data_IF_378041710246
#
_entry.id   IF_378041710246
#
_cell.length_a   1.000
_cell.length_b   1.000
_cell.length_c   1.000
_cell.angle_alpha   90.00
_cell.angle_beta   90.00
_cell.angle_gamma   90.00
#
_symmetry.space_group_name_H-M   'P 1'
#
loop_
_entity.id
_entity.type
_entity.pdbx_description
1 polymer ?
#
# COMPACT_ATOMS: atom_id res chain seq x y z
N UNK A 1 30.04 33.13 -37.66
CA UNK A 1 29.52 33.11 -36.03
C UNK A 1 28.99 31.72 -36.33
N UNK A 2 29.44 30.58 -35.29
CA UNK A 2 28.77 29.87 -34.77
C UNK A 2 27.28 29.80 -34.74
N UNK A 3 26.49 28.73 -34.62
CA UNK A 3 25.04 28.71 -34.38
C UNK A 3 25.52 28.08 -32.73
N UNK A 4 25.74 28.50 -31.70
CA UNK A 4 25.39 28.17 -30.52
C UNK A 4 24.45 28.27 -29.49
N UNK A 5 23.10 27.98 -30.32
CA UNK A 5 21.87 28.19 -29.21
C UNK A 5 20.71 26.93 -29.24
N UNK A 6 21.21 26.23 -30.13
CA UNK A 6 20.34 25.05 -30.14
C UNK A 6 20.35 23.42 -29.62
N UNK A 7 21.67 23.40 -29.14
CA UNK A 7 21.96 22.60 -28.25
C UNK A 7 21.82 22.16 -26.52
N UNK A 8 21.78 24.11 -26.36
CA UNK A 8 21.47 24.08 -24.86
C UNK A 8 19.73 23.89 -24.64
N UNK A 9 18.90 24.17 -25.80
CA UNK A 9 17.51 24.08 -24.82
C UNK A 9 17.00 22.71 -25.12
N UNK A 10 17.63 21.81 -26.45
CA UNK A 10 17.66 20.69 -26.05
C UNK A 10 17.95 19.86 -24.79
N UNK A 11 19.41 20.01 -24.29
CA UNK A 11 19.62 19.45 -23.29
C UNK A 11 18.61 20.14 -21.84
N UNK A 12 17.96 20.97 -21.80
CA UNK A 12 17.14 21.34 -21.04
C UNK A 12 16.00 20.67 -20.81
N UNK A 13 15.29 20.23 -22.10
CA UNK A 13 14.37 19.48 -22.51
C UNK A 13 14.32 17.93 -21.53
N UNK A 14 15.53 17.08 -22.58
CA UNK A 14 15.73 15.78 -21.64
C UNK A 14 16.05 15.91 -20.45
N UNK A 15 16.52 16.49 -19.51
CA UNK A 15 16.65 17.59 -17.91
C UNK A 15 15.28 17.49 -17.27
N UNK A 16 14.43 18.14 -17.64
CA UNK A 16 12.75 17.76 -17.42
C UNK A 16 12.23 16.85 -17.77
N UNK A 17 12.16 15.67 -19.19
CA UNK A 17 11.66 14.30 -18.88
C UNK A 17 12.61 13.36 -17.83
N UNK A 18 13.66 13.95 -17.67
CA UNK A 18 14.53 12.56 -16.83
C UNK A 18 13.84 12.89 -15.29
N UNK A 19 14.02 14.37 -15.01
CA UNK A 19 12.85 14.98 -13.56
C UNK A 19 11.60 14.49 -13.56
N UNK A 20 10.70 13.97 -14.25
CA UNK A 20 9.84 13.81 -14.35
C UNK A 20 9.53 12.19 -14.28
N UNK A 21 10.59 11.56 -15.17
CA UNK A 21 10.57 10.02 -14.94
C UNK A 21 11.03 9.47 -13.66
N UNK A 22 12.07 10.60 -12.79
CA UNK A 22 12.51 10.02 -11.30
C UNK A 22 11.38 10.33 -10.80
N UNK A 23 10.74 11.50 -10.59
CA UNK A 23 9.47 11.46 -9.61
C UNK A 23 8.46 11.13 -9.62
N UNK A 24 7.96 10.41 -11.42
CA UNK A 24 7.17 8.91 -11.21
C UNK A 24 7.51 7.68 -11.14
N UNK A 25 8.89 7.54 -10.57
CA UNK A 25 9.26 6.02 -9.92
C UNK A 25 9.00 6.34 -8.84
N UNK A 26 9.41 7.48 -7.79
CA UNK A 26 9.25 7.48 -6.69
C UNK A 26 7.82 7.72 -6.30
N UNK A 27 6.81 7.96 -6.95
CA UNK A 27 5.71 7.63 -6.76
C UNK A 27 4.98 5.77 -6.82
N UNK A 28 5.52 5.54 -8.36
CA UNK A 28 5.39 4.36 -7.90
C UNK A 28 5.72 3.54 -7.05
N UNK A 29 7.00 3.52 -5.85
CA UNK A 29 7.65 2.73 -5.33
C UNK A 29 6.80 3.42 -3.77
N UNK A 30 6.08 4.42 -3.83
CA UNK A 30 5.43 5.03 -2.66
C UNK A 30 3.91 4.13 -2.60
N UNK A 31 3.40 4.10 -3.98
CA UNK A 31 1.99 3.08 -3.75
C UNK A 31 2.17 2.25 -4.00
N UNK A 32 3.28 1.21 -4.74
CA UNK A 32 3.50 0.15 -3.98
C UNK A 32 3.83 -0.48 -2.38
N UNK A 33 4.35 0.37 -1.99
CA UNK A 33 4.24 0.82 -0.33
C UNK A 33 3.16 0.55 0.62
N UNK A 34 2.09 1.54 -0.18
CA UNK A 34 0.93 1.62 0.45
C UNK A 34 0.20 0.43 -0.10
N UNK A 35 0.20 -0.22 -1.02
CA UNK A 35 -0.67 -1.51 -2.06
C UNK A 35 0.03 -2.49 -0.85
N UNK A 36 0.82 -2.75 -0.63
CA UNK A 36 1.47 -4.01 0.60
C UNK A 36 1.25 -4.07 1.61
N UNK A 37 1.11 -2.49 2.46
CA UNK A 37 0.87 -2.25 3.78
C UNK A 37 -1.03 -2.17 3.65
N UNK A 38 -1.55 -2.50 2.61
CA UNK A 38 -2.89 -2.36 2.91
C UNK A 38 -3.47 -4.25 2.63
N UNK A 39 -2.39 -4.79 1.90
CA UNK A 39 -2.30 -6.27 1.45
C UNK A 39 -1.85 -6.76 2.98
N UNK A 40 -0.89 -6.46 3.59
CA UNK A 40 -0.46 -6.89 4.53
C UNK A 40 -1.41 -6.78 6.02
N UNK A 41 -2.02 -6.01 6.26
CA UNK A 41 -2.88 -5.63 7.07
C UNK A 41 -4.22 -6.69 6.70
N UNK A 42 -4.85 -6.57 5.55
CA UNK A 42 -5.81 -7.66 5.25
C UNK A 42 -5.11 -8.92 5.44
N UNK A 43 -4.40 -9.26 5.02
CA UNK A 43 -3.90 -10.62 4.96
C UNK A 43 -3.96 -11.66 6.57
N UNK A 44 -3.62 -10.29 7.43
CA UNK A 44 -3.42 -10.64 8.50
C UNK A 44 -1.78 -11.14 8.42
N UNK A 45 -1.27 -10.74 9.79
CA UNK A 45 -0.24 -11.49 10.11
C UNK A 45 -0.16 -12.74 10.57
N UNK A 46 0.25 -13.96 9.38
CA UNK A 46 0.40 -15.16 9.08
C UNK A 46 1.50 -15.31 10.30
N UNK A 47 0.42 -15.78 11.72
CA UNK A 47 1.88 -16.90 12.83
C UNK A 47 2.71 -17.42 12.07
N UNK A 48 3.78 -16.73 12.60
CA UNK A 48 4.90 -17.18 11.96
C UNK A 48 5.28 -18.80 11.60
N UNK A 49 5.66 -18.96 10.52
CA UNK A 49 6.11 -20.03 10.41
C UNK A 49 6.81 -20.20 8.80
N UNK A 50 6.34 -19.55 7.78
CA UNK A 50 6.26 -19.16 6.65
C UNK A 50 6.56 -17.83 5.67
N UNK A 51 6.23 -17.12 6.57
CA UNK A 51 6.36 -15.62 5.75
C UNK A 51 8.07 -15.26 5.81
N UNK A 52 8.41 -15.67 6.79
CA UNK A 52 9.98 -15.13 7.08
C UNK A 52 10.86 -15.95 5.77
N UNK A 53 10.68 -16.93 5.22
CA UNK A 53 11.11 -17.62 4.32
C UNK A 53 11.69 -16.62 2.85
N UNK A 54 10.34 -16.23 2.02
CA UNK A 54 10.11 -15.87 1.33
C UNK A 54 10.62 -13.95 1.59
N UNK A 55 10.61 -13.32 2.77
CA UNK A 55 10.92 -12.16 2.98
C UNK A 55 12.61 -12.51 2.79
N UNK A 56 13.56 -13.50 3.25
CA UNK A 56 15.02 -13.67 2.59
C UNK A 56 15.42 -13.66 1.74
N UNK A 57 14.36 -13.94 0.41
CA UNK A 57 14.57 -14.11 -0.99
C UNK A 57 14.62 -13.25 -1.65
N UNK A 58 13.82 -12.08 -1.09
CA UNK A 58 13.62 -10.58 -1.32
C UNK A 58 14.32 -9.90 -0.73
N UNK A 59 15.65 -10.18 0.31
CA UNK A 59 16.06 -9.39 0.69
C UNK A 59 17.81 -9.62 0.45
N UNK A 60 17.52 -10.51 -0.62
CA UNK A 60 18.88 -11.38 -1.38
C UNK A 60 19.31 -10.45 -2.83
N UNK A 61 17.92 -9.59 -3.12
CA UNK A 61 18.16 -9.35 -4.33
C UNK A 61 17.98 -7.12 -4.15
N UNK A 62 17.89 -6.92 -2.98
CA UNK A 62 17.83 -5.39 -2.51
C UNK A 62 19.53 -5.06 -1.62
N UNK A 63 20.79 -5.41 -2.10
CA UNK A 63 21.79 -5.20 -1.94
C UNK A 63 22.07 -3.50 -1.90
N UNK A 64 21.77 -2.58 -1.36
CA UNK A 64 21.95 -1.39 -1.33
C UNK A 64 20.89 -0.42 -0.80
N UNK A 65 21.07 0.46 -0.23
CA UNK A 65 19.88 1.50 0.45
C UNK A 65 18.98 1.22 1.40
N UNK A 66 19.44 1.53 2.64
CA UNK A 66 18.46 1.73 4.01
C UNK A 66 17.24 1.04 4.38
N UNK A 67 17.50 0.16 5.41
CA UNK A 67 16.76 -0.64 6.13
C UNK A 67 15.44 0.28 5.99
N UNK A 68 14.11 0.13 5.26
CA UNK A 68 12.93 0.55 5.84
C UNK A 68 13.08 0.37 7.31
N UNK A 69 12.27 0.99 8.29
CA UNK A 69 11.76 0.98 9.81
C UNK A 69 11.18 -0.94 9.46
N UNK A 70 11.30 -1.68 10.63
CA UNK A 70 10.33 -2.31 10.81
C UNK A 70 9.40 -1.44 11.56
N UNK A 71 8.28 -1.39 10.68
CA UNK A 71 6.74 -0.95 11.37
C UNK A 71 6.44 -2.28 11.71
N UNK A 72 6.78 -2.71 13.35
CA UNK A 72 5.88 -3.52 13.65
C UNK A 72 4.46 -2.81 13.53
N UNK A 73 4.03 -3.42 12.57
CA UNK A 73 2.33 -3.04 12.20
C UNK A 73 1.50 -4.30 13.19
N UNK A 74 1.74 -3.97 14.33
CA UNK A 74 0.96 -4.41 15.67
C UNK A 74 -0.54 -3.74 15.53
N UNK A 75 -0.79 -2.86 14.66
CA UNK A 75 -2.09 -2.54 14.35
C UNK A 75 -3.47 -3.69 13.59
N UNK A 76 -3.41 -4.70 14.52
CA UNK A 76 -4.34 -6.02 14.07
C UNK A 76 -5.68 -5.63 15.01
N UNK A 77 -6.03 -4.22 15.80
CA UNK A 77 -6.74 -3.96 16.59
C UNK A 77 -8.48 -4.67 15.99
N UNK A 78 -8.61 -4.31 15.30
CA UNK A 78 -10.32 -4.66 14.62
C UNK A 78 -10.35 -5.92 15.04
N UNK A 79 -9.58 -6.35 13.97
CA UNK A 79 -9.62 -8.07 13.65
C UNK A 79 -9.07 -8.72 14.82
N UNK A 80 -8.11 -8.38 15.41
CA UNK A 80 -7.90 -9.03 16.77
C UNK A 80 -9.25 -8.86 17.84
N UNK A 81 -9.81 -8.08 18.15
CA UNK A 81 -10.99 -8.12 18.97
C UNK A 81 -12.05 -8.93 18.27
N UNK A 82 -12.42 -8.61 16.96
CA UNK A 82 -13.53 -9.58 16.47
C UNK A 82 -12.77 -11.00 16.88
N UNK A 83 -11.80 -11.41 16.24
CA UNK A 83 -11.51 -13.12 16.77
C UNK A 83 -11.80 -12.92 18.10
N UNK A 84 -11.08 -12.19 19.00
CA UNK A 84 -11.59 -12.51 20.58
C UNK A 84 -12.92 -12.64 21.20
N UNK A 85 -13.42 -11.41 20.42
CA UNK A 85 -15.15 -11.98 20.68
C UNK A 85 -15.68 -13.07 20.04
N UNK A 86 -15.31 -13.51 18.89
CA UNK A 86 -15.89 -14.89 18.43
C UNK A 86 -15.30 -16.39 19.42
N UNK A 87 -14.21 -16.32 19.52
CA UNK A 87 -13.35 -17.14 20.40
C UNK A 87 -13.93 -17.00 21.80
N UNK A 88 -14.49 -16.08 22.44
CA UNK A 88 -15.26 -16.05 23.86
C UNK A 88 -16.47 -16.68 23.51
N UNK A 89 -17.38 -16.56 22.15
CA UNK A 89 -18.21 -16.91 22.16
C UNK A 89 -18.58 -18.08 21.84
N UNK A 90 -17.63 -18.53 20.87
CA UNK A 90 -17.40 -20.15 21.15
C UNK A 90 -16.87 -21.13 21.89
N UNK A 91 -16.20 -20.56 22.80
CA UNK A 91 -15.73 -21.02 24.04
C UNK A 91 -16.86 -21.31 25.01
N UNK A 92 -17.37 -20.13 25.44
CA UNK A 92 -18.07 -20.11 26.35
C UNK A 92 -19.55 -19.94 26.26
N UNK A 93 -20.09 -20.16 25.09
CA UNK A 93 -21.30 -20.23 24.55
C UNK A 93 -21.78 -18.93 24.44
N UNK A 94 -22.93 -18.69 23.44
CA UNK A 94 -23.97 -17.54 23.18
C UNK A 94 -24.59 -17.13 24.58
N UNK A 95 -24.67 -15.65 24.30
CA UNK A 95 -25.92 -14.72 25.51
C UNK A 95 -25.78 -13.44 24.94
N UNK A 96 -27.01 -13.01 25.37
CA UNK A 96 -27.10 -11.54 24.29
C UNK A 96 -25.98 -10.49 24.37
N UNK A 97 -25.46 -10.24 25.74
CA UNK A 97 -24.74 -9.71 25.74
C UNK A 97 -23.16 -9.87 24.64
N UNK A 98 -22.91 -11.30 25.41
CA UNK A 98 -21.79 -11.74 23.92
C UNK A 98 -21.72 -11.52 22.60
N UNK A 99 -23.41 -11.87 22.22
CA UNK A 99 -23.41 -11.49 20.71
C UNK A 99 -23.89 -10.07 20.61
N UNK A 100 -23.84 -9.16 21.22
CA UNK A 100 -24.00 -7.53 20.82
C UNK A 100 -22.55 -7.83 21.22
N UNK A 101 -21.48 -7.84 21.81
CA UNK A 101 -20.38 -7.12 22.02
C UNK A 101 -19.45 -8.09 20.10
N UNK A 102 -20.14 -8.91 20.22
CA UNK A 102 -19.44 -9.56 18.97
C UNK A 102 -20.07 -8.79 17.45
N UNK A 103 -21.11 -8.56 17.21
CA UNK A 103 -22.07 -7.48 16.67
C UNK A 103 -21.39 -6.35 16.42
N UNK A 104 -21.75 -5.72 17.35
CA UNK A 104 -20.21 -3.97 17.27
C UNK A 104 -19.10 -4.23 17.01
N UNK A 105 -18.14 -5.13 17.01
CA UNK A 105 -17.06 -5.18 16.80
C UNK A 105 -16.96 -5.89 15.69
N UNK A 106 -17.83 -6.48 14.64
CA UNK A 106 -17.73 -6.77 13.16
C UNK A 106 -18.27 -5.95 12.34
N UNK A 107 -19.72 -5.05 13.20
CA UNK A 107 -19.35 -3.48 12.68
C UNK A 107 -18.59 -2.49 12.45
N UNK A 108 -17.90 -2.51 13.18
CA UNK A 108 -16.40 -1.71 12.95
C UNK A 108 -15.74 -2.39 12.38
N UNK A 109 -15.44 -3.37 11.70
CA UNK A 109 -14.58 -3.90 10.80
C UNK A 109 -15.00 -4.07 9.52
N UNK A 110 -16.34 -4.41 9.79
CA UNK A 110 -17.56 -3.66 8.25
C UNK A 110 -17.02 -2.71 7.66
N UNK A 111 -17.09 -1.16 8.64
CA UNK A 111 -17.01 -0.18 8.28
C UNK A 111 -15.57 0.36 7.96
N UNK A 112 -14.62 -0.51 8.62
CA UNK A 112 -13.30 -0.52 8.23
C UNK A 112 -12.59 -0.69 6.94
N UNK A 113 -13.70 -1.99 6.18
CA UNK A 113 -12.94 -2.36 4.97
C UNK A 113 -13.86 -1.37 4.17
N UNK A 114 -15.14 -1.05 4.43
CA UNK A 114 -16.09 0.27 3.13
C UNK A 114 -14.70 1.23 3.00
N UNK A 115 -14.59 1.88 4.11
CA UNK A 115 -13.29 2.96 4.12
C UNK A 115 -12.15 2.30 3.35
N UNK A 116 -11.52 1.81 3.31
CA UNK A 116 -10.41 0.98 2.28
C UNK A 116 -10.31 0.52 1.10
N UNK A 117 -11.76 -0.02 1.04
CA UNK A 117 -12.70 0.06 -0.55
C UNK A 117 -13.00 1.05 -1.49
N UNK A 118 -13.14 1.85 -0.36
CA UNK A 118 -13.49 3.47 -1.29
C UNK A 118 -12.03 4.13 -1.29
N UNK A 119 -11.73 4.30 0.13
CA UNK A 119 -10.23 4.34 -0.06
C UNK A 119 -9.33 4.02 -1.79
N UNK A 120 -9.38 3.01 -2.04
CA UNK A 120 -8.38 1.56 -2.90
C UNK A 120 -9.03 2.46 -4.34
N UNK A 121 -10.48 2.42 -4.29
CA UNK A 121 -11.15 2.77 -5.72
C UNK A 121 -11.17 4.23 -6.35
N UNK A 122 -10.65 4.85 -5.51
CA UNK A 122 -10.34 6.38 -5.55
C UNK A 122 -8.87 6.49 -6.01
N UNK A 123 -8.29 5.84 -5.25
CA UNK A 123 -6.74 5.39 -5.62
C UNK A 123 -6.65 5.05 -6.81
N UNK A 124 -6.91 4.15 -7.30
CA UNK A 124 -6.98 3.47 -8.65
C UNK A 124 -7.31 4.17 -10.28
N UNK A 125 -8.29 5.03 -9.40
CA UNK A 125 -9.10 6.20 -10.22
C UNK A 125 -8.25 7.12 -10.82
N UNK A 126 -7.36 7.48 -9.91
CA UNK A 126 -6.24 8.70 -9.85
C UNK A 126 -4.76 7.94 -10.51
N UNK A 127 -4.37 6.73 -10.35
CA UNK A 127 -3.57 6.19 -11.33
C UNK A 127 -3.60 6.01 -12.22
N UNK A 128 -5.23 5.46 -12.84
CA UNK A 128 -5.53 5.39 -14.39
C UNK A 128 -5.31 6.71 -15.14
N UNK A 129 -5.98 8.04 -14.66
CA UNK A 129 -5.90 9.54 -14.64
C UNK A 129 -4.06 9.67 -15.58
N UNK A 130 -3.73 9.30 -14.23
CA UNK A 130 -1.87 9.66 -14.11
C UNK A 130 -1.60 9.52 -15.29
N UNK A 131 -1.66 7.68 -15.19
CA UNK A 131 -1.29 7.28 -16.65
C UNK A 131 -1.48 7.47 -18.30
N UNK A 132 -2.96 8.16 -18.11
CA UNK A 132 -3.66 8.59 -19.24
C UNK A 132 -2.33 10.19 -19.23
N UNK A 133 -2.57 10.96 -18.61
CA UNK A 133 -1.43 12.05 -18.82
C UNK A 133 -0.43 12.29 -19.19
N UNK A 134 0.49 10.92 -18.34
CA UNK A 134 1.44 10.74 -19.12
C UNK A 134 1.62 10.14 -20.58
N UNK A 135 1.16 9.20 -20.54
CA UNK A 135 0.82 8.68 -22.34
C UNK A 135 0.39 9.76 -23.19
N UNK A 136 -0.55 10.96 -22.77
CA UNK A 136 -0.45 11.75 -23.62
C UNK A 136 0.71 12.65 -23.47
N UNK A 137 1.29 13.27 -22.78
CA UNK A 137 2.67 14.08 -22.82
C UNK A 137 3.64 13.03 -23.57
N UNK A 138 4.11 12.10 -23.54
CA UNK A 138 5.18 10.73 -24.01
C UNK A 138 4.58 11.02 -25.54
N UNK A 139 2.98 11.19 -25.71
CA UNK A 139 3.21 10.83 -27.30
C UNK A 139 2.74 12.07 -28.07
N UNK A 140 2.87 13.19 -27.29
CA UNK A 140 2.72 14.92 -27.97
C UNK A 140 3.89 15.18 -28.73
#
# INVERSE_FOLDING_TARGET
>A
MESKFGASSILNQDQEVVGVIRVLREVIVMNMSIFQSILSFLVGSASNSKATKWFKVTKLMHNRVVSPCEVNLENFNELNYVKASLSTLLREGSNVAKMQVAHERLETLENAIEMIESGLENLFRRLVKTRVCLLNIITL
#
